data_IF_841577522337
#
_entry.id   IF_841577522337
#
_cell.length_a   1.000
_cell.length_b   1.000
_cell.length_c   1.000
_cell.angle_alpha   90.00
_cell.angle_beta   90.00
_cell.angle_gamma   90.00
#
_symmetry.space_group_name_H-M   'P 1'
#
loop_
_entity.id
_entity.type
_entity.pdbx_description
1 polymer ?
#
# COMPACT_ATOMS: atom_id res chain seq x y z
N UNK A 1 -13.40 9.04 15.04
CA UNK A 1 -12.06 8.08 15.91
C UNK A 1 -11.23 9.59 15.80
N UNK A 2 -10.99 9.61 17.51
CA UNK A 2 -9.98 10.99 17.87
C UNK A 2 -8.31 10.30 17.17
N UNK A 3 -7.80 10.81 16.15
CA UNK A 3 -6.45 10.73 15.70
C UNK A 3 -5.45 11.09 16.95
N UNK A 4 -4.77 10.48 17.19
CA UNK A 4 -3.77 11.16 18.86
C UNK A 4 -2.95 11.82 17.92
N UNK A 5 -1.77 12.67 18.26
CA UNK A 5 -0.71 13.38 17.54
C UNK A 5 0.04 12.80 17.34
N UNK A 6 0.59 11.23 17.47
CA UNK A 6 1.25 10.26 17.45
C UNK A 6 1.06 9.45 15.88
N UNK A 7 -0.17 9.35 15.71
CA UNK A 7 -0.78 8.78 14.45
C UNK A 7 -1.00 9.84 13.10
N UNK A 8 -1.11 11.21 13.75
CA UNK A 8 -0.96 11.95 12.59
C UNK A 8 1.09 12.36 12.08
N UNK A 9 1.75 12.01 12.97
CA UNK A 9 3.04 12.00 12.60
C UNK A 9 3.08 11.10 11.90
N UNK A 10 2.32 9.77 12.54
CA UNK A 10 3.27 8.21 11.13
C UNK A 10 2.16 8.73 9.94
N UNK A 11 1.16 9.27 9.97
CA UNK A 11 0.23 9.70 8.63
C UNK A 11 1.74 10.56 7.54
N UNK A 12 2.06 11.70 8.09
CA UNK A 12 2.71 12.83 7.41
C UNK A 12 4.00 11.68 7.18
N UNK A 13 4.99 11.10 8.08
CA UNK A 13 6.02 10.60 7.74
C UNK A 13 5.77 9.64 6.81
N UNK A 14 5.06 8.50 7.00
CA UNK A 14 4.33 7.65 5.54
C UNK A 14 4.45 8.33 4.97
N UNK A 15 3.45 9.47 4.32
CA UNK A 15 3.04 10.52 3.30
C UNK A 15 4.06 10.94 2.63
N UNK A 16 4.95 11.41 3.41
CA UNK A 16 6.62 12.16 3.00
C UNK A 16 7.29 11.20 2.27
N UNK A 17 7.49 9.70 2.91
CA UNK A 17 8.45 8.86 2.58
C UNK A 17 7.94 8.02 1.13
N UNK A 18 6.24 8.08 1.05
CA UNK A 18 5.95 7.92 -0.70
C UNK A 18 5.78 9.17 -1.28
N UNK A 19 5.52 10.36 -1.09
CA UNK A 19 5.99 11.07 -1.88
C UNK A 19 7.59 11.16 -2.83
N UNK A 20 8.51 11.22 -1.80
CA UNK A 20 10.29 10.82 -2.22
C UNK A 20 10.20 9.36 -2.62
N UNK A 21 10.10 8.60 -2.66
CA UNK A 21 10.05 7.61 -3.67
C UNK A 21 9.51 7.90 -5.02
N UNK A 22 7.97 7.96 -4.64
CA UNK A 22 7.75 8.46 -6.44
C UNK A 22 8.54 9.73 -7.16
N UNK A 23 9.09 10.21 -6.43
CA UNK A 23 9.90 11.48 -7.26
C UNK A 23 11.33 11.23 -7.66
N UNK A 24 11.91 10.88 -6.39
CA UNK A 24 13.30 10.17 -6.45
C UNK A 24 13.73 9.47 -8.37
N UNK A 25 12.79 8.99 -8.48
CA UNK A 25 12.60 8.20 -9.74
C UNK A 25 11.45 8.26 -10.64
N UNK A 26 11.54 9.70 -11.34
CA UNK A 26 9.91 9.47 -12.03
C UNK A 26 10.01 8.39 -12.92
N UNK A 27 11.29 8.62 -14.10
CA UNK A 27 11.01 7.48 -14.92
C UNK A 27 10.44 5.75 -14.93
N UNK A 28 10.57 6.03 -13.30
CA UNK A 28 10.46 4.14 -13.08
C UNK A 28 8.44 4.40 -12.62
N UNK A 29 8.08 5.25 -12.04
CA UNK A 29 7.14 5.80 -11.56
C UNK A 29 5.62 5.80 -12.57
N UNK A 30 6.23 6.76 -13.61
CA UNK A 30 5.33 7.30 -14.52
C UNK A 30 5.88 6.56 -15.77
N UNK A 31 6.85 5.97 -16.42
CA UNK A 31 7.23 5.40 -17.46
C UNK A 31 6.14 4.11 -17.83
N UNK A 32 6.19 3.54 -19.12
CA UNK A 32 5.14 2.29 -19.34
C UNK A 32 5.04 1.30 -18.52
N UNK A 33 6.08 0.66 -17.85
CA UNK A 33 6.42 -0.02 -17.03
C UNK A 33 5.26 0.17 -15.62
N UNK A 34 5.34 1.47 -15.28
CA UNK A 34 5.08 2.21 -14.27
C UNK A 34 5.46 1.20 -12.22
N UNK A 35 6.87 0.99 -12.41
CA UNK A 35 7.29 0.40 -11.05
C UNK A 35 7.37 1.55 -10.02
N UNK A 36 5.98 1.59 -9.10
CA UNK A 36 5.58 2.20 -8.30
C UNK A 36 5.87 1.37 -7.16
N UNK A 37 7.56 2.04 -6.86
CA UNK A 37 8.54 1.70 -5.94
C UNK A 37 7.82 1.94 -4.12
N UNK A 38 7.18 2.78 -4.34
CA UNK A 38 6.70 3.65 -3.01
C UNK A 38 5.33 2.61 -2.77
N UNK A 39 4.72 2.04 -3.63
CA UNK A 39 3.83 0.98 -3.25
C UNK A 39 4.37 -0.12 -2.32
N UNK A 40 5.58 -0.28 -2.38
CA UNK A 40 6.13 -1.31 -1.16
C UNK A 40 5.41 -1.14 -0.12
N UNK A 41 5.94 0.28 0.28
CA UNK A 41 4.78 0.71 1.61
C UNK A 41 3.65 0.48 2.13
N UNK A 42 2.96 -0.50 1.17
CA UNK A 42 1.67 -1.13 1.17
C UNK A 42 1.71 -2.03 1.94
N UNK A 43 2.77 -2.63 2.37
CA UNK A 43 3.33 -3.66 3.40
C UNK A 43 3.48 -3.06 4.90
N UNK A 44 3.32 -2.25 4.95
CA UNK A 44 3.55 -1.52 6.23
C UNK A 44 2.10 -1.28 6.80
N UNK A 45 0.89 -0.95 5.90
CA UNK A 45 -0.43 -0.79 6.16
C UNK A 45 -1.18 -1.65 6.83
N UNK A 46 -0.79 -2.74 6.93
CA UNK A 46 -1.75 -4.25 7.83
C UNK A 46 -1.25 -3.79 9.50
N UNK A 47 -0.41 -3.33 9.66
CA UNK A 47 0.54 -3.48 10.69
C UNK A 47 0.36 -1.65 11.49
N UNK A 48 0.45 -0.91 10.58
CA UNK A 48 0.04 0.89 11.38
C UNK A 48 -1.35 1.08 11.21
N UNK A 49 -2.21 0.34 10.69
CA UNK A 49 -4.07 0.14 10.52
C UNK A 49 -4.05 1.32 10.14
N UNK A 50 -5.58 2.34 10.66
CA UNK A 50 -5.65 3.06 9.88
C UNK A 50 -4.83 4.27 9.91
N UNK A 51 -3.58 4.62 10.75
CA UNK A 51 -2.86 5.53 10.24
C UNK A 51 -1.99 4.90 9.39
N UNK A 52 -2.15 4.00 9.08
CA UNK A 52 -0.77 3.06 7.79
C UNK A 52 -2.08 3.44 6.53
N UNK A 53 -3.38 3.14 6.66
CA UNK A 53 -4.46 3.44 5.86
C UNK A 53 -4.44 5.09 5.15
N UNK A 54 -4.70 5.75 5.89
CA UNK A 54 -4.49 7.03 5.63
C UNK A 54 -3.39 7.36 4.68
N UNK A 55 -2.66 7.16 5.45
CA UNK A 55 -0.53 7.64 5.21
C UNK A 55 -0.76 6.97 3.76
N UNK A 56 -0.67 5.96 3.28
CA UNK A 56 -0.85 5.51 1.92
C UNK A 56 -1.43 6.30 1.10
N UNK A 57 -2.60 6.46 1.57
CA UNK A 57 -3.68 7.67 0.63
C UNK A 57 -2.97 8.94 0.60
N UNK A 58 -2.64 9.43 1.62
CA UNK A 58 -2.25 11.04 1.54
C UNK A 58 -0.75 10.65 0.29
N UNK A 59 -0.04 9.82 0.57
CA UNK A 59 1.11 9.54 0.21
C UNK A 59 0.80 9.30 -1.55
N UNK A 60 -0.12 8.77 -1.78
CA UNK A 60 -0.38 8.66 -3.62
C UNK A 60 -0.96 10.09 -3.93
N UNK A 61 -1.57 10.55 -3.34
CA UNK A 61 -2.26 11.74 -3.36
C UNK A 61 -1.11 12.78 -3.75
N UNK A 62 -0.48 13.12 -2.95
CA UNK A 62 1.32 14.10 -2.64
C UNK A 62 1.91 13.71 -3.61
N UNK A 63 2.38 12.84 -3.99
CA UNK A 63 3.06 11.88 -4.65
C UNK A 63 3.02 11.91 -6.17
N UNK A 64 1.62 11.95 -6.14
CA UNK A 64 1.10 12.09 -7.97
C UNK A 64 0.86 13.80 -8.04
N UNK A 65 0.88 14.70 -7.12
CA UNK A 65 0.97 15.79 -7.37
C UNK A 65 1.87 16.78 -8.67
N UNK A 66 3.16 16.18 -8.89
CA UNK A 66 4.19 16.74 -10.10
C UNK A 66 3.73 15.75 -10.71
N UNK A 67 2.89 14.45 -10.88
CA UNK A 67 2.50 13.85 -12.43
C UNK A 67 2.09 14.63 -13.57
N UNK A 68 3.02 13.77 -15.06
CA UNK A 68 2.63 14.55 -16.05
C UNK A 68 1.23 14.18 -16.70
N UNK A 69 0.62 13.35 -15.92
CA UNK A 69 -1.04 13.09 -16.40
C UNK A 69 -1.90 13.77 -15.67
N UNK A 70 -1.72 14.74 -15.02
CA UNK A 70 -2.67 15.81 -14.12
C UNK A 70 -3.49 15.18 -13.31
N UNK A 71 -4.63 15.65 -13.26
CA UNK A 71 -5.91 15.52 -12.45
C UNK A 71 -6.40 13.57 -12.43
N UNK A 72 -6.34 13.49 -13.45
CA UNK A 72 -6.36 11.89 -13.92
C UNK A 72 -5.51 11.07 -12.94
N UNK A 73 -4.08 11.49 -12.76
CA UNK A 73 -3.37 10.68 -11.75
C UNK A 73 -4.05 11.02 -10.35
N UNK A 74 -4.56 11.95 -10.09
CA UNK A 74 -4.80 12.35 -8.68
C UNK A 74 -6.03 11.19 -8.61
N UNK A 75 -6.76 10.92 -9.26
CA UNK A 75 -8.17 10.05 -9.09
C UNK A 75 -7.66 8.88 -8.45
N UNK A 76 -6.31 8.37 -9.02
CA UNK A 76 -5.79 6.79 -8.60
C UNK A 76 -5.76 6.94 -6.62
N UNK A 77 -5.87 7.92 -6.03
CA UNK A 77 -6.21 7.88 -4.59
C UNK A 77 -7.00 7.27 -4.04
N UNK A 78 -8.14 7.15 -5.00
CA UNK A 78 -9.69 6.41 -4.71
C UNK A 78 -9.44 5.03 -4.37
N UNK A 79 -8.94 4.12 -5.63
CA UNK A 79 -8.52 2.42 -5.69
C UNK A 79 -7.71 2.46 -4.36
N UNK A 80 -6.26 3.02 -4.71
CA UNK A 80 -5.33 3.01 -3.52
C UNK A 80 -5.62 3.00 -1.91
N UNK A 81 -7.14 3.86 -1.38
CA UNK A 81 -7.57 3.93 -0.62
C UNK A 81 -8.43 2.52 -0.31
N UNK A 82 -9.44 2.35 -1.48
CA UNK A 82 -10.07 0.93 -0.95
C UNK A 82 -9.39 -0.11 -0.64
N UNK A 83 -8.17 -0.09 -1.48
CA UNK A 83 -7.14 -1.43 -1.66
C UNK A 83 -6.41 -1.23 -0.20
N UNK A 84 -6.00 -0.18 -0.02
CA UNK A 84 -5.32 -0.21 1.38
C UNK A 84 -6.15 -0.38 2.83
N UNK A 85 -7.30 -0.23 2.44
CA UNK A 85 -8.49 -0.46 3.37
C UNK A 85 -8.99 -1.89 3.73
N UNK A 86 -8.68 -2.17 2.54
CA UNK A 86 -8.72 -4.06 2.28
C UNK A 86 -7.60 -4.81 2.71
N UNK A 87 -6.77 -4.38 2.41
CA UNK A 87 -5.55 -4.84 3.33
C UNK A 87 -4.99 -4.78 4.73
N UNK A 88 -5.53 -3.56 5.09
CA UNK A 88 -5.78 -3.55 6.60
C UNK A 88 -6.72 -4.61 7.27
N UNK A 89 -8.01 -3.74 6.69
CA UNK A 89 -9.17 -5.00 7.16
C UNK A 89 -8.76 -6.42 7.25
N UNK A 90 -8.10 -7.14 5.74
CA UNK A 90 -8.17 -8.83 6.19
C UNK A 90 -7.68 -9.10 6.90
N UNK A 91 -6.35 -8.11 6.91
CA UNK A 91 -5.20 -8.18 8.29
C UNK A 91 -5.88 -8.07 9.75
N UNK A 92 -6.26 -7.17 9.94
CA UNK A 92 -6.57 -7.32 11.41
C UNK A 92 -7.67 -8.43 11.85
N UNK A 93 -8.44 -8.57 10.41
CA UNK A 93 -9.45 -9.65 10.89
C UNK A 93 -8.98 -11.22 10.94
N UNK A 94 -8.25 -11.36 10.25
CA UNK A 94 -7.56 -12.82 10.50
C UNK A 94 -6.05 -13.58 11.09
N UNK A 95 -5.56 -11.95 11.24
CA UNK A 95 -3.80 -12.11 11.06
C UNK A 95 -3.17 -13.05 10.33
N UNK A 96 -3.63 -13.11 9.37
CA UNK A 96 -2.68 -14.55 8.34
C UNK A 96 -2.13 -13.95 7.73
N UNK A 97 -0.99 -14.08 7.53
CA UNK A 97 0.45 -13.17 6.94
C UNK A 97 0.33 -13.39 5.63
N UNK A 98 -0.13 -14.67 5.12
CA UNK A 98 -0.65 -15.46 3.87
C UNK A 98 -1.29 -14.22 3.03
N UNK A 99 -2.77 -13.82 3.63
CA UNK A 99 -3.78 -13.41 3.22
C UNK A 99 -3.37 -12.23 2.81
N UNK A 100 -2.14 -11.12 3.35
CA UNK A 100 -1.83 -9.93 3.16
C UNK A 100 -1.23 -9.94 1.75
N UNK A 101 -0.47 -11.19 1.18
CA UNK A 101 -0.11 -11.22 -0.05
C UNK A 101 -1.10 -11.61 -1.41
N UNK A 102 -2.05 -12.16 -0.86
CA UNK A 102 -3.55 -12.36 -1.64
C UNK A 102 -4.09 -10.99 -1.73
N UNK A 103 -3.81 -9.95 -1.13
CA UNK A 103 -4.34 -8.88 -0.66
C UNK A 103 -3.78 -8.00 -1.98
N UNK A 104 -2.47 -7.78 -1.69
CA UNK A 104 -1.07 -7.46 -3.07
C UNK A 104 -1.70 -7.75 -4.42
N UNK A 105 -1.71 -9.34 -3.82
CA UNK A 105 -2.10 -9.38 -5.95
C UNK A 105 -3.41 -8.77 -5.85
N UNK A 106 -4.36 -8.43 -5.64
CA UNK A 106 -5.66 -7.66 -5.49
C UNK A 106 -5.80 -6.03 -5.67
N UNK A 107 -4.96 -5.77 -5.18
CA UNK A 107 -4.55 -4.56 -4.60
C UNK A 107 -3.67 -3.88 -6.17
N UNK A 108 -3.03 -4.64 -7.01
CA UNK A 108 -2.23 -4.55 -8.11
C UNK A 108 -2.84 -4.76 -9.43
N UNK A 109 -3.91 -5.84 -9.43
CA UNK A 109 -5.12 -6.27 -10.43
C UNK A 109 -5.92 -4.84 -10.24
N UNK A 110 -6.24 -4.17 -9.15
CA UNK A 110 -7.28 -3.24 -9.06
C UNK A 110 -6.68 -1.53 -9.85
N UNK A 111 -5.17 -1.35 -9.47
CA UNK A 111 -4.44 -0.69 -10.09
C UNK A 111 -4.20 -0.97 -11.61
N UNK A 112 -3.81 -2.02 -11.74
CA UNK A 112 -3.25 -2.49 -13.21
C UNK A 112 -4.77 -1.77 -13.80
N UNK A 113 -5.67 -2.11 -13.94
CA UNK A 113 -6.94 -1.89 -14.26
C UNK A 113 -7.44 -0.62 -14.44
N UNK A 114 -7.42 0.08 -13.01
CA UNK A 114 -7.48 1.54 -13.34
C UNK A 114 -5.72 2.54 -13.92
N UNK A 115 -5.31 2.26 -13.47
CA UNK A 115 -3.75 3.13 -14.31
C UNK A 115 -3.60 2.64 -15.48
N UNK A 116 -3.43 1.53 -15.70
CA UNK A 116 -3.56 0.61 -16.93
C UNK A 116 -4.25 1.22 -18.07
N UNK A 117 -6.01 1.38 -17.39
CA UNK A 117 -6.77 1.72 -18.33
C UNK A 117 -6.27 3.79 -18.31
N UNK A 118 -5.89 4.64 -17.74
CA UNK A 118 -5.04 5.71 -17.75
C UNK A 118 -3.81 5.80 -18.75
N UNK A 119 -3.30 4.85 -18.98
CA UNK A 119 -2.17 5.06 -19.45
C UNK A 119 -2.06 4.50 -20.98
N UNK A 120 -3.19 3.59 -21.34
CA UNK A 120 -3.57 3.04 -22.18
C UNK A 120 -3.53 4.08 -23.60
N UNK A 121 -4.06 5.56 -23.62
CA UNK A 121 -4.96 6.25 -24.92
C UNK A 121 -2.96 7.33 -24.51
N UNK A 122 -2.16 7.65 -23.84
CA UNK A 122 -1.18 8.54 -23.59
C UNK A 122 -0.01 7.86 -24.50
N UNK A 123 0.45 6.62 -23.99
CA UNK A 123 1.56 6.23 -24.16
C UNK A 123 0.98 4.86 -26.35
N UNK A 124 -0.30 4.95 -26.07
CA UNK A 124 -0.58 4.87 -27.81
C UNK A 124 -0.69 3.10 -27.67
N UNK A 125 -0.54 2.34 -26.25
CA UNK A 125 -0.07 1.03 -25.94
C UNK A 125 -1.85 0.19 -26.23
N UNK A 126 -1.67 -0.85 -26.34
CA UNK A 126 -3.28 -1.59 -26.54
C UNK A 126 -3.63 -1.49 -24.68
N UNK A 127 -4.59 -1.51 -24.19
CA UNK A 127 -5.14 -1.29 -23.14
C UNK A 127 -4.71 -2.23 -22.21
N UNK A 128 -4.64 -4.12 -22.90
CA UNK A 128 -4.57 -4.77 -22.03
C UNK A 128 -3.35 -5.55 -21.61
N UNK A 129 -2.71 -4.42 -22.84
CA UNK A 129 -0.87 -4.73 -22.14
C UNK A 129 -0.38 -3.76 -21.41
N UNK A 130 -1.12 -2.27 -21.38
CA UNK A 130 -1.10 -1.30 -20.41
C UNK A 130 -1.14 -1.69 -19.08
N UNK A 131 -2.15 -2.43 -18.81
CA UNK A 131 -2.84 -2.88 -17.51
C UNK A 131 -2.16 -4.34 -17.37
N UNK A 132 -1.95 -5.07 -17.78
CA UNK A 132 -0.53 -5.88 -17.64
C UNK A 132 0.53 -5.61 -17.00
N UNK A 133 1.04 -4.55 -17.87
CA UNK A 133 2.57 -3.96 -17.54
C UNK A 133 2.30 -3.36 -15.89
N UNK A 134 1.10 -2.35 -15.66
CA UNK A 134 0.98 -2.16 -14.11
C UNK A 134 0.52 -2.84 -13.59
N UNK A 135 0.15 -4.02 -13.85
CA UNK A 135 -0.21 -4.93 -12.89
C UNK A 135 0.75 -5.89 -12.66
N UNK A 136 1.77 -6.50 -13.38
CA UNK A 136 2.75 -7.24 -12.79
C UNK A 136 3.94 -6.04 -12.11
N UNK A 137 4.08 -4.83 -12.48
CA UNK A 137 5.16 -4.28 -11.77
C UNK A 137 4.49 -3.71 -10.30
N UNK A 138 3.73 -3.64 -10.01
CA UNK A 138 3.00 -3.02 -8.74
C UNK A 138 3.49 -4.58 -7.83
N UNK A 139 2.42 -6.16 -8.73
CA UNK A 139 2.69 -7.13 -8.23
C UNK A 139 4.42 -7.63 -7.80
N UNK A 140 5.32 -7.20 -8.47
CA UNK A 140 6.56 -7.41 -8.26
C UNK A 140 7.33 -6.77 -7.17
N UNK A 141 6.35 -5.40 -7.15
CA UNK A 141 7.17 -4.52 -5.98
C UNK A 141 6.68 -5.03 -4.82
N UNK A 142 4.93 -4.92 -4.43
CA UNK A 142 4.81 -5.65 -3.62
C UNK A 142 4.44 -6.46 -3.30
N UNK A 143 5.40 -7.83 -4.24
CA UNK A 143 5.68 -9.03 -3.29
C UNK A 143 7.29 -9.50 -2.88
N UNK A 144 7.90 -8.41 -3.69
CA UNK A 144 9.38 -8.79 -3.91
C UNK A 144 10.00 -7.66 -2.31
N UNK A 145 9.45 -6.32 -2.69
CA UNK A 145 10.07 -5.40 -1.20
C UNK A 145 8.79 -5.12 -0.17
N UNK A 146 7.13 -4.96 -0.74
CA UNK A 146 6.22 -4.79 0.67
C UNK A 146 6.02 -6.23 1.34
N UNK A 147 6.62 -7.53 0.82
CA UNK A 147 6.36 -8.59 2.17
C UNK A 147 7.60 -9.04 2.79
N UNK A 148 9.04 -8.30 2.32
CA UNK A 148 9.73 -8.14 3.72
C UNK A 148 9.93 -7.32 4.33
N UNK A 149 9.12 -6.26 4.08
CA UNK A 149 9.18 -4.85 4.75
C UNK A 149 8.02 -5.39 5.79
N UNK A 150 6.89 -5.97 5.39
CA UNK A 150 6.02 -6.17 6.00
C UNK A 150 6.30 -7.40 7.55
N UNK A 151 7.11 -8.31 6.74
CA UNK A 151 7.73 -9.22 7.58
C UNK A 151 8.70 -8.60 8.81
N UNK A 152 9.90 -7.65 8.25
CA UNK A 152 10.63 -7.00 8.98
C UNK A 152 9.90 -6.26 10.33
N UNK A 153 9.25 -5.37 9.58
CA UNK A 153 7.99 -4.93 10.93
C UNK A 153 7.76 -4.77 11.54
N UNK A 154 7.03 -6.57 11.14
CA UNK A 154 6.05 -7.35 12.17
C UNK A 154 6.98 -8.14 13.13
N UNK A 155 8.18 -8.27 13.17
CA UNK A 155 8.53 -8.57 14.20
C UNK A 155 9.44 -7.76 15.07
N UNK A 156 10.06 -6.13 14.31
CA UNK A 156 9.79 -5.39 15.39
C UNK A 156 9.07 -4.88 15.96
N UNK A 157 8.04 -5.22 15.65
CA UNK A 157 6.67 -5.25 16.93
C UNK A 157 6.10 -3.55 16.80
N UNK A 158 6.29 -3.09 15.49
CA UNK A 158 5.96 -1.93 14.86
C UNK A 158 4.15 -1.15 15.68
N UNK A 159 3.42 -2.50 15.94
CA UNK A 159 2.15 -2.65 16.10
C UNK A 159 1.79 -1.86 17.67
N UNK A 160 3.01 -2.40 18.71
CA UNK A 160 2.68 -2.22 19.94
C UNK A 160 3.35 -0.93 20.36
N UNK A 161 4.01 -0.30 19.41
CA UNK A 161 4.10 1.01 19.63
C UNK A 161 3.28 1.80 19.29
N UNK A 162 2.55 1.54 18.18
CA UNK A 162 1.32 2.49 17.87
C UNK A 162 -0.28 2.34 18.31
N UNK A 163 -0.30 1.18 19.81
CA UNK A 163 -1.07 0.71 20.57
C UNK A 163 -2.38 -0.26 19.70
N UNK A 164 -2.02 -1.03 18.93
CA UNK A 164 -2.39 -1.65 18.31
C UNK A 164 -1.51 -2.86 18.83
N UNK A 165 -2.58 -3.78 19.82
CA UNK A 165 -2.23 -5.03 20.41
C UNK A 165 -2.43 -6.05 19.49
N UNK A 166 -1.60 -6.71 19.29
CA UNK A 166 -2.56 -8.22 18.65
C UNK A 166 -2.70 -8.61 19.33
N UNK A 167 -4.32 -9.20 19.14
CA UNK A 167 -5.10 -10.09 20.17
C UNK A 167 -4.55 -11.13 20.15
N UNK A 168 -4.08 -11.50 21.31
CA UNK A 168 -3.13 -12.45 21.78
C UNK A 168 -4.32 -13.51 21.63
N UNK A 169 -3.92 -14.83 20.87
CA UNK A 169 -4.77 -16.05 20.69
C UNK A 169 -4.90 -16.26 21.99
N UNK A 170 -6.15 -16.46 22.58
CA UNK A 170 -6.42 -17.41 24.05
C UNK A 170 -5.87 -18.63 24.08
N UNK A 171 -4.36 -19.23 24.29
CA UNK A 171 -4.03 -20.25 25.01
C UNK A 171 -3.52 -19.80 26.42
N UNK A 172 -4.63 -19.53 27.56
CA UNK A 172 -3.51 -19.94 28.70
C UNK A 172 -4.83 -19.94 29.90
N UNK A 173 -4.97 -21.54 30.09
CA UNK A 173 -5.36 -21.95 30.86
C UNK A 173 -6.12 -23.62 30.45
N UNK A 174 -5.38 -24.51 30.53
CA UNK A 174 -5.88 -25.46 30.92
C UNK A 174 -4.99 -26.57 31.36
N UNK A 175 -3.65 -26.54 31.76
CA UNK A 175 -2.75 -27.43 32.34
C UNK A 175 -2.71 -26.70 34.31
N UNK A 176 -3.25 -27.96 34.88
CA UNK A 176 -3.18 -27.81 36.01
C UNK A 176 -5.15 -27.46 36.68
N UNK A 177 -5.79 -28.20 36.66
CA UNK A 177 -6.48 -29.32 38.08
C UNK A 177 -7.13 -30.23 37.78
#
# INVERSE_FOLDING_TARGET
MKLQTKQISLIAIYAALYAVLVNVIPGLSFGVLNLRMADALLGAVPLLGIAGVLGHTLGVFVGNLPSPFGVIDLLNTIPSFVMAFVVYYVFKRTQNDYLVLVTFAGYSAVLGATVGWMLAAPFGIPLELSILYVFLGNLVVNTLIGWPLFKILKKAGIQTWIGMEPKTNGMKKSESE
#
